data_IF_711050616081
#
_entry.id   IF_711050616081
#
_cell.length_a   1.000
_cell.length_b   1.000
_cell.length_c   1.000
_cell.angle_alpha   90.00
_cell.angle_beta   90.00
_cell.angle_gamma   90.00
#
_symmetry.space_group_name_H-M   'P 1'
#
loop_
_entity.id
_entity.type
_entity.pdbx_description
1 polymer ?
#
# COMPACT_ATOMS: atom_id res chain seq x y z
N UNK A 1 -8.22 0.32 -32.23
CA UNK A 1 -8.27 -1.15 -32.08
C UNK A 1 -9.07 -1.35 -30.72
N UNK A 2 -9.07 -0.83 -29.89
CA UNK A 2 -10.42 -0.61 -28.42
C UNK A 2 -11.42 -0.80 -28.79
N UNK A 3 -11.80 0.35 -29.65
CA UNK A 3 -13.11 0.24 -30.20
C UNK A 3 -13.55 -0.90 -31.29
N UNK A 4 -12.86 -1.41 -31.46
CA UNK A 4 -13.27 -2.46 -32.44
C UNK A 4 -12.99 -4.40 -32.05
N UNK A 5 -11.99 -3.66 -30.76
CA UNK A 5 -11.74 -5.55 -29.94
C UNK A 5 -11.82 -5.19 -28.80
N UNK A 6 -12.16 -4.62 -28.25
CA UNK A 6 -12.52 -4.07 -26.76
C UNK A 6 -13.18 -5.86 -26.03
N UNK A 7 -14.27 -6.27 -26.91
CA UNK A 7 -14.57 -7.94 -25.97
C UNK A 7 -13.57 -8.68 -26.14
N UNK A 8 -12.52 -8.66 -26.75
CA UNK A 8 -11.56 -9.57 -27.09
C UNK A 8 -10.31 -9.66 -26.21
N UNK A 9 -10.29 -7.70 -26.11
CA UNK A 9 -9.29 -7.52 -25.04
C UNK A 9 -10.06 -7.75 -23.09
N UNK A 10 -11.09 -7.23 -23.51
CA UNK A 10 -12.06 -7.60 -21.52
C UNK A 10 -11.68 -9.46 -22.02
N UNK A 11 -11.58 -10.48 -22.70
CA UNK A 11 -11.71 -11.51 -22.55
C UNK A 11 -10.54 -12.05 -22.57
N UNK A 12 -8.88 -11.50 -22.63
CA UNK A 12 -7.67 -11.37 -22.47
C UNK A 12 -7.01 -10.94 -21.25
N UNK A 13 -7.81 -9.87 -20.83
CA UNK A 13 -7.93 -9.64 -19.16
C UNK A 13 -7.93 -10.44 -18.30
N UNK A 14 -9.20 -10.89 -18.81
CA UNK A 14 -10.05 -11.78 -17.77
C UNK A 14 -9.07 -13.31 -17.69
N UNK A 15 -8.34 -13.75 -18.80
CA UNK A 15 -7.21 -14.55 -18.53
C UNK A 15 -6.52 -14.93 -17.46
N UNK A 16 -6.15 -13.36 -17.80
CA UNK A 16 -4.98 -13.27 -17.12
C UNK A 16 -4.82 -12.87 -15.55
N UNK A 17 -5.98 -11.79 -15.39
CA UNK A 17 -6.28 -11.96 -13.84
C UNK A 17 -7.02 -13.09 -12.90
N UNK A 18 -7.73 -13.73 -13.87
CA UNK A 18 -8.32 -15.01 -12.94
C UNK A 18 -6.79 -16.06 -12.74
N UNK A 19 -6.22 -16.25 -14.18
CA UNK A 19 -4.77 -16.65 -13.90
C UNK A 19 -4.01 -16.32 -12.21
N UNK A 20 -3.89 -15.21 -12.14
CA UNK A 20 -3.05 -14.56 -11.27
C UNK A 20 -3.39 -14.63 -9.56
N UNK A 21 -4.96 -14.80 -9.73
CA UNK A 21 -5.54 -14.98 -8.74
C UNK A 21 -5.57 -16.41 -8.34
N UNK A 22 -5.22 -17.48 -9.09
CA UNK A 22 -5.36 -18.34 -8.60
C UNK A 22 -3.75 -19.15 -8.13
N UNK A 23 -4.34 -19.71 -6.64
CA UNK A 23 -3.44 -20.13 -6.16
C UNK A 23 -2.29 -21.21 -6.92
N UNK A 24 -1.13 -21.65 -6.98
CA UNK A 24 -0.66 -22.83 -7.29
C UNK A 24 0.35 -23.56 -6.50
N UNK A 25 0.89 -24.48 -6.82
CA UNK A 25 1.54 -25.50 -5.30
C UNK A 25 2.96 -25.03 -5.67
N UNK A 26 3.43 -24.98 -7.17
CA UNK A 26 4.29 -24.55 -7.46
C UNK A 26 5.31 -23.07 -7.07
N UNK A 27 4.77 -22.54 -6.58
CA UNK A 27 4.17 -21.10 -5.85
C UNK A 27 4.27 -21.41 -4.20
N UNK A 28 3.85 -22.35 -3.37
CA UNK A 28 3.39 -23.05 -1.79
C UNK A 28 1.99 -22.51 -1.92
N UNK A 29 1.34 -22.86 -2.81
CA UNK A 29 0.04 -22.73 -2.85
C UNK A 29 -0.32 -20.73 -2.93
N UNK A 30 -0.05 -20.13 -2.92
CA UNK A 30 0.08 -18.42 -2.95
C UNK A 30 -0.77 -17.63 -4.31
N UNK A 31 -1.05 -17.19 -4.24
CA UNK A 31 -1.46 -16.04 -5.31
C UNK A 31 -0.70 -15.92 -6.44
N UNK A 32 -0.17 -14.99 -7.51
CA UNK A 32 1.08 -14.03 -8.07
C UNK A 32 0.27 -12.86 -7.37
N UNK A 33 1.54 -12.04 -6.47
CA UNK A 33 1.14 -10.48 -6.30
C UNK A 33 1.50 -9.39 -7.43
N UNK A 34 0.40 -9.42 -7.49
CA UNK A 34 0.68 -8.11 -9.07
C UNK A 34 -0.23 -7.00 -8.59
N UNK A 35 0.52 -5.70 -9.05
CA UNK A 35 0.18 -4.37 -8.92
C UNK A 35 0.36 -3.63 -10.40
N UNK A 36 -0.50 -3.12 -10.52
CA UNK A 36 -1.11 -1.91 -11.84
C UNK A 36 -0.60 -0.58 -11.50
N UNK A 37 -0.62 0.33 -12.04
CA UNK A 37 -0.82 1.86 -11.63
C UNK A 37 -1.25 1.97 -12.84
N UNK A 38 -2.03 3.18 -12.73
CA UNK A 38 -2.79 4.36 -13.45
C UNK A 38 -2.80 5.61 -12.88
N UNK A 39 -2.35 6.39 -14.42
CA UNK A 39 -1.54 7.90 -14.31
C UNK A 39 -2.25 8.78 -14.86
N UNK A 40 -2.10 10.29 -13.94
CA UNK A 40 -2.44 11.07 -14.75
C UNK A 40 -1.82 11.57 -16.04
N UNK A 41 -2.02 12.41 -16.72
CA UNK A 41 -1.41 12.99 -17.58
C UNK A 41 0.14 13.38 -17.66
N UNK A 42 0.50 14.33 -16.35
CA UNK A 42 1.37 14.89 -15.81
C UNK A 42 2.53 13.76 -15.90
N UNK A 43 2.06 12.72 -14.69
CA UNK A 43 2.85 11.47 -14.67
C UNK A 43 3.50 10.58 -15.89
N UNK A 44 2.37 10.54 -16.78
CA UNK A 44 2.48 9.56 -17.68
C UNK A 44 3.55 10.52 -19.00
N UNK A 45 3.45 11.94 -19.00
CA UNK A 45 4.56 12.69 -19.72
C UNK A 45 5.93 12.51 -19.37
N UNK A 46 6.02 12.81 -18.01
CA UNK A 46 7.50 12.40 -17.14
C UNK A 46 8.21 10.93 -17.30
N UNK A 47 7.59 10.59 -17.57
CA UNK A 47 7.92 8.69 -17.03
C UNK A 47 8.24 8.12 -18.37
N UNK A 48 6.73 8.28 -19.88
CA UNK A 48 7.26 7.54 -20.60
C UNK A 48 7.19 8.24 -21.69
N UNK A 49 7.32 9.97 -21.91
CA UNK A 49 7.29 11.29 -22.80
C UNK A 49 8.73 10.74 -23.58
N UNK A 50 9.62 10.35 -23.10
CA UNK A 50 10.95 10.23 -24.09
C UNK A 50 10.76 8.71 -24.78
N UNK A 51 9.71 7.56 -24.47
CA UNK A 51 9.49 6.56 -24.29
C UNK A 51 9.29 6.60 -26.42
N UNK A 52 10.08 5.55 -27.11
CA UNK A 52 10.55 5.12 -28.45
C UNK A 52 9.65 3.67 -29.02
N UNK A 53 8.52 3.16 -29.39
CA UNK A 53 8.19 2.35 -29.56
C UNK A 53 9.19 1.57 -30.94
N UNK A 54 9.09 0.45 -31.29
CA UNK A 54 10.18 -0.44 -32.35
C UNK A 54 9.95 0.22 -33.58
N UNK A 55 8.77 1.39 -33.78
CA UNK A 55 8.43 1.74 -35.14
C UNK A 55 8.84 3.03 -35.25
N UNK A 56 9.61 3.70 -34.45
CA UNK A 56 9.98 4.98 -34.16
C UNK A 56 8.60 5.69 -33.75
N UNK A 57 7.34 5.23 -33.44
CA UNK A 57 6.50 6.46 -32.98
C UNK A 57 6.46 6.61 -31.35
N UNK A 58 5.83 7.23 -30.85
CA UNK A 58 6.05 7.68 -29.06
C UNK A 58 4.63 7.43 -28.62
N UNK A 59 4.56 7.19 -27.19
CA UNK A 59 3.11 6.91 -26.79
C UNK A 59 2.64 8.22 -26.98
N UNK A 60 1.08 8.00 -26.85
CA UNK A 60 0.05 9.09 -27.35
C UNK A 60 -1.06 9.05 -25.82
N UNK A 61 -1.11 10.18 -24.99
CA UNK A 61 -1.53 10.07 -23.82
C UNK A 61 -3.06 9.86 -23.92
N UNK A 62 -4.08 10.22 -24.51
CA UNK A 62 -5.33 10.26 -24.97
C UNK A 62 -5.48 8.63 -25.51
N UNK A 63 -4.98 7.83 -25.76
CA UNK A 63 -4.85 6.43 -26.44
C UNK A 63 -4.32 5.59 -24.90
N UNK A 64 -3.37 6.26 -24.14
CA UNK A 64 -3.23 5.43 -22.93
C UNK A 64 -4.41 5.82 -21.57
N UNK A 65 -4.83 6.57 -21.52
CA UNK A 65 -6.23 7.17 -20.77
C UNK A 65 -7.68 6.40 -21.33
N UNK A 66 -7.42 6.47 -22.32
CA UNK A 66 -8.88 4.98 -23.05
C UNK A 66 -8.66 3.92 -22.66
N UNK A 67 -7.22 3.08 -22.37
CA UNK A 67 -7.08 1.62 -22.05
C UNK A 67 -6.81 1.83 -20.51
N UNK A 68 -6.53 2.95 -19.85
CA UNK A 68 -6.73 3.14 -18.33
C UNK A 68 -8.31 2.62 -18.08
N UNK A 69 -8.69 3.55 -18.53
CA UNK A 69 -10.40 3.91 -18.48
C UNK A 69 -11.43 2.50 -18.40
N UNK A 70 -10.65 2.33 -19.81
CA UNK A 70 -11.48 0.82 -20.19
C UNK A 70 -10.93 -0.12 -19.26
N UNK A 71 -9.27 -0.46 -18.66
CA UNK A 71 -9.49 -1.12 -17.80
C UNK A 71 -9.98 -1.31 -15.95
N UNK A 72 -10.28 0.24 -15.96
CA UNK A 72 -10.71 0.28 -14.57
C UNK A 72 -12.33 0.16 -14.80
N UNK A 73 -12.75 0.58 -15.43
CA UNK A 73 -14.04 0.25 -15.47
C UNK A 73 -14.71 -1.35 -15.50
N UNK A 74 -13.65 -1.87 -16.44
CA UNK A 74 -13.90 -4.08 -16.88
C UNK A 74 -13.53 -4.32 -15.57
N UNK A 75 -12.60 -3.75 -14.74
CA UNK A 75 -11.91 -4.62 -13.53
C UNK A 75 -13.18 -4.35 -12.31
N UNK A 76 -14.03 -3.12 -12.60
CA UNK A 76 -14.92 -2.33 -11.61
C UNK A 76 -16.03 -3.88 -11.91
N UNK A 77 -16.50 -3.89 -12.93
CA UNK A 77 -17.70 -4.56 -13.36
C UNK A 77 -17.11 -6.46 -12.88
N UNK A 78 -16.08 -6.75 -12.94
CA UNK A 78 -15.33 -8.53 -12.98
C UNK A 78 -15.23 -8.89 -11.29
N UNK A 79 -14.65 -7.26 -10.43
CA UNK A 79 -15.11 -7.51 -8.92
C UNK A 79 -16.48 -7.74 -8.44
N UNK A 80 -17.58 -7.77 -9.08
CA UNK A 80 -18.99 -7.60 -8.93
C UNK A 80 -19.08 -9.59 -9.45
N UNK A 81 -18.52 -10.20 -10.23
CA UNK A 81 -18.85 -11.39 -10.41
C UNK A 81 -17.45 -12.38 -8.93
N UNK A 82 -16.54 -12.08 -8.65
CA UNK A 82 -15.41 -12.98 -8.16
C UNK A 82 -14.88 -11.93 -7.45
N UNK A 83 -14.06 -12.40 -5.95
CA UNK A 83 -13.54 -11.55 -5.19
C UNK A 83 -12.29 -11.90 -5.53
N UNK A 84 -11.73 -10.91 -6.63
CA UNK A 84 -10.35 -10.93 -7.11
C UNK A 84 -9.18 -9.67 -6.15
N UNK A 85 -8.42 -10.66 -5.65
CA UNK A 85 -7.57 -9.82 -5.08
C UNK A 85 -6.62 -9.08 -5.13
N UNK A 86 -6.13 -9.39 -6.75
CA UNK A 86 -5.02 -9.03 -7.81
C UNK A 86 -5.41 -9.11 -9.12
N UNK A 87 -5.28 -7.75 -9.60
CA UNK A 87 -4.26 -7.20 -9.29
C UNK A 87 -4.64 -5.71 -8.21
N UNK A 88 -3.59 -5.37 -7.58
CA UNK A 88 -3.79 -4.28 -6.82
C UNK A 88 -3.19 -2.95 -7.34
N UNK A 89 -4.91 -2.11 -7.64
CA UNK A 89 -4.68 -0.60 -8.26
C UNK A 89 -4.03 0.13 -7.57
N UNK A 90 -3.16 1.49 -8.51
CA UNK A 90 -2.70 2.24 -7.74
C UNK A 90 -3.15 3.54 -9.14
N UNK A 91 -3.74 4.29 -8.53
CA UNK A 91 -4.55 5.54 -9.22
C UNK A 91 -2.52 6.75 -8.82
N UNK A 92 -2.06 7.12 -9.64
CA UNK A 92 -0.86 7.96 -9.38
C UNK A 92 -1.07 9.28 -10.10
N UNK A 93 -0.97 10.92 -9.06
CA UNK A 93 -1.35 11.88 -9.74
C UNK A 93 -0.15 12.99 -8.86
N UNK A 94 0.08 13.67 -9.58
CA UNK A 94 0.91 14.63 -9.49
C UNK A 94 0.37 15.44 -9.03
N UNK A 95 1.08 16.32 -7.64
CA UNK A 95 0.70 17.58 -7.14
C UNK A 95 1.76 18.46 -7.27
N UNK A 96 1.24 19.82 -7.25
CA UNK A 96 1.34 21.31 -6.99
C UNK A 96 1.03 22.15 -6.15
N UNK A 97 1.49 22.50 -5.61
CA UNK A 97 0.94 23.63 -4.42
C UNK A 97 0.24 23.15 -3.52
N UNK A 98 -0.23 21.48 -2.95
CA UNK A 98 -1.09 20.68 -2.53
C UNK A 98 -2.44 20.55 -3.52
N UNK A 99 -2.40 20.41 -4.60
CA UNK A 99 -3.90 20.24 -5.79
C UNK A 99 -3.20 19.46 -6.34
N UNK A 100 -3.86 18.18 -6.53
CA UNK A 100 -4.03 17.44 -8.05
C UNK A 100 -3.92 18.21 -9.25
N UNK A 101 -2.89 18.53 -9.97
CA UNK A 101 -2.04 19.18 -11.50
C UNK A 101 -3.23 18.65 -12.32
N UNK A 102 -3.43 17.18 -12.55
CA UNK A 102 -4.64 17.01 -13.69
C UNK A 102 -5.92 17.01 -12.74
N UNK A 103 -7.05 18.11 -13.09
CA UNK A 103 -8.01 18.21 -12.31
C UNK A 103 -8.98 17.15 -12.56
N UNK A 104 -9.30 16.68 -14.58
CA UNK A 104 -9.94 16.09 -15.09
C UNK A 104 -9.64 14.55 -14.52
N UNK A 105 -8.47 14.02 -14.58
CA UNK A 105 -8.25 12.41 -13.73
C UNK A 105 -8.20 12.56 -12.37
N UNK A 106 -8.65 13.58 -11.89
CA UNK A 106 -8.55 13.65 -10.06
C UNK A 106 -10.35 13.28 -9.98
N UNK A 107 -10.99 13.88 -10.64
CA UNK A 107 -12.34 14.19 -11.16
C UNK A 107 -12.77 12.58 -11.86
N UNK A 108 -11.98 11.94 -12.92
CA UNK A 108 -12.30 10.71 -13.31
C UNK A 108 -12.14 9.62 -12.18
N UNK A 109 -11.02 9.71 -10.92
CA UNK A 109 -10.31 8.57 -9.82
C UNK A 109 -11.87 8.90 -8.50
N UNK A 110 -12.17 10.20 -8.93
CA UNK A 110 -13.05 10.47 -7.73
C UNK A 110 -14.08 9.70 -8.31
N UNK A 111 -15.15 9.91 -9.37
CA UNK A 111 -16.50 9.14 -9.91
C UNK A 111 -15.86 7.70 -9.72
N UNK A 112 -15.11 7.03 -10.21
CA UNK A 112 -14.55 5.40 -10.48
C UNK A 112 -14.97 4.76 -8.49
N UNK A 113 -14.06 5.96 -7.51
CA UNK A 113 -14.39 5.68 -6.25
C UNK A 113 -15.78 6.13 -5.75
N UNK A 114 -16.39 6.50 -6.35
CA UNK A 114 -18.25 6.73 -5.90
C UNK A 114 -19.20 5.28 -6.76
N UNK A 115 -18.57 5.20 -8.16
CA UNK A 115 -18.99 4.00 -8.95
C UNK A 115 -18.51 2.39 -8.13
N UNK A 116 -17.90 2.46 -6.55
CA UNK A 116 -17.74 1.24 -5.88
C UNK A 116 -16.40 0.74 -6.44
N UNK A 117 -15.73 1.10 -7.23
CA UNK A 117 -14.38 1.28 -7.82
C UNK A 117 -13.29 1.21 -6.18
N UNK A 118 -12.03 0.19 -6.08
CA UNK A 118 -11.35 0.40 -4.94
C UNK A 118 -10.01 0.26 -5.52
N UNK A 119 -9.21 1.14 -5.17
CA UNK A 119 -7.55 1.37 -5.49
C UNK A 119 -6.57 2.20 -4.48
N UNK A 120 -5.65 2.14 -4.90
CA UNK A 120 -4.64 3.07 -3.85
C UNK A 120 -4.79 4.48 -4.57
N UNK A 121 -4.65 5.47 -3.75
CA UNK A 121 -4.41 6.63 -4.09
C UNK A 121 -2.90 6.52 -4.22
N UNK A 122 -2.05 7.34 -5.25
CA UNK A 122 -0.46 7.84 -4.76
C UNK A 122 -0.46 9.29 -5.13
N UNK A 123 -0.03 10.41 -4.26
CA UNK A 123 0.07 11.86 -4.76
C UNK A 123 1.85 11.98 -4.54
N UNK A 124 2.42 12.49 -5.82
CA UNK A 124 3.38 13.03 -5.48
C UNK A 124 3.78 14.30 -6.14
N UNK A 125 4.86 15.21 -5.64
CA UNK A 125 5.02 16.12 -6.17
C UNK A 125 6.54 16.04 -6.88
N UNK A 126 6.82 15.21 -7.47
CA UNK A 126 7.64 14.47 -8.25
C UNK A 126 7.42 13.06 -8.83
N UNK A 127 8.06 13.31 -10.11
CA UNK A 127 7.40 12.15 -11.17
C UNK A 127 8.53 10.72 -10.96
N UNK A 128 9.38 10.98 -10.43
CA UNK A 128 10.54 10.60 -9.79
C UNK A 128 10.03 8.97 -9.08
N UNK A 129 9.12 9.23 -8.27
CA UNK A 129 8.66 8.28 -7.02
C UNK A 129 7.04 7.56 -7.48
N UNK A 130 7.39 6.66 -6.82
CA UNK A 130 5.66 5.90 -7.54
C UNK A 130 5.71 4.60 -5.72
N UNK A 131 4.61 4.99 -5.44
CA UNK A 131 4.39 3.67 -4.90
C UNK A 131 3.65 2.42 -5.51
N UNK A 132 4.46 1.08 -4.95
CA UNK A 132 4.32 0.18 -5.50
C UNK A 132 3.53 -0.64 -4.42
N UNK A 133 2.45 -1.59 -4.27
CA UNK A 133 2.73 -2.91 -3.68
C UNK A 133 1.61 -2.33 -2.41
N UNK A 134 2.14 -2.78 -1.19
CA UNK A 134 1.55 -2.27 0.74
C UNK A 134 1.53 -0.92 0.80
N UNK A 135 3.01 -0.34 0.63
CA UNK A 135 3.31 0.79 1.31
C UNK A 135 4.62 1.14 0.91
N UNK A 136 5.48 0.47 0.03
CA UNK A 136 6.95 0.63 -0.43
C UNK A 136 6.60 1.86 -1.83
N UNK A 137 7.68 2.99 -0.99
CA UNK A 137 7.99 4.18 -2.02
C UNK A 137 8.99 4.29 -3.04
N UNK A 138 9.49 3.83 -4.14
CA UNK A 138 10.53 3.96 -4.72
C UNK A 138 10.46 4.96 -5.65
N UNK A 139 11.66 5.41 -5.27
CA UNK A 139 12.57 6.74 -6.38
C UNK A 139 13.24 5.61 -7.68
N UNK A 140 12.34 6.78 -8.44
CA UNK A 140 12.91 5.82 -9.95
C UNK A 140 14.06 6.96 -10.30
N UNK A 141 14.99 6.38 -9.75
CA UNK A 141 16.68 7.27 -10.26
C UNK A 141 16.83 6.89 -11.06
N UNK A 142 16.64 5.90 -12.12
CA UNK A 142 17.21 5.55 -13.34
C UNK A 142 16.02 5.41 -14.32
N UNK A 143 15.70 6.74 -15.23
CA UNK A 143 14.84 6.82 -16.24
C UNK A 143 14.64 5.74 -17.63
N UNK A 144 15.81 4.51 -17.41
CA UNK A 144 15.59 3.71 -18.17
C UNK A 144 14.66 2.47 -18.84
N UNK A 145 13.56 3.46 -18.80
CA UNK A 145 12.43 2.65 -18.83
C UNK A 145 12.23 2.89 -20.47
N UNK A 146 13.17 3.70 -20.88
CA UNK A 146 13.49 3.49 -22.78
C UNK A 146 14.49 2.11 -23.02
N UNK A 147 14.83 1.05 -22.54
CA UNK A 147 15.39 0.37 -22.86
C UNK A 147 15.10 -1.35 -22.61
N UNK A 148 14.61 -1.08 -21.59
CA UNK A 148 13.87 -2.34 -21.45
C UNK A 148 12.12 -3.05 -21.60
N UNK A 149 11.39 -3.50 -22.87
CA UNK A 149 10.93 -4.04 -22.85
C UNK A 149 9.86 -4.76 -22.01
N UNK A 150 9.12 -4.41 -21.02
CA UNK A 150 8.40 -5.02 -19.99
C UNK A 150 9.01 -4.74 -18.83
N UNK A 151 9.99 -4.64 -18.43
CA UNK A 151 10.66 -4.34 -17.08
C UNK A 151 10.82 -3.15 -16.54
N UNK A 152 10.02 -1.73 -17.53
CA UNK A 152 10.75 -0.78 -17.34
C UNK A 152 10.36 -0.32 -15.87
N UNK A 153 11.78 0.36 -15.13
CA UNK A 153 12.45 1.05 -14.03
C UNK A 153 12.13 0.97 -13.00
N UNK A 154 11.12 -0.35 -12.62
CA UNK A 154 10.51 -0.53 -11.24
C UNK A 154 10.93 -1.52 -10.95
N UNK A 155 12.39 -2.24 -11.55
CA UNK A 155 13.01 -3.27 -10.70
C UNK A 155 13.47 -2.98 -9.53
N UNK A 156 12.58 -2.45 -8.46
CA UNK A 156 13.38 -2.40 -6.95
C UNK A 156 11.94 -3.00 -6.36
N UNK A 157 12.49 -2.93 -5.09
CA UNK A 157 11.81 -3.60 -4.00
C UNK A 157 12.61 -3.98 -3.12
N UNK A 158 11.94 -4.59 -2.06
CA UNK A 158 12.94 -4.98 -0.57
C UNK A 158 13.37 -6.07 -0.43
N UNK A 159 14.79 -6.88 -0.56
CA UNK A 159 15.39 -7.56 -0.75
C UNK A 159 15.02 -8.62 0.80
N UNK A 160 15.18 -7.37 1.65
CA UNK A 160 14.97 -8.44 3.72
C UNK A 160 14.41 -6.96 3.96
N UNK A 161 13.43 -7.83 5.10
CA UNK A 161 13.32 -6.50 5.87
C UNK A 161 13.20 -6.75 7.27
N UNK A 162 13.79 -6.04 8.38
CA UNK A 162 13.92 -6.51 9.61
C UNK A 162 12.80 -5.55 10.51
N UNK A 163 11.72 -5.81 11.33
CA UNK A 163 10.63 -5.09 12.18
C UNK A 163 10.83 -4.99 13.21
N UNK A 164 10.92 -3.59 13.97
CA UNK A 164 11.28 -3.09 14.92
C UNK A 164 9.92 -3.54 15.74
N UNK A 165 9.71 -3.74 16.41
CA UNK A 165 8.54 -4.08 17.67
C UNK A 165 9.00 -2.41 18.75
N UNK A 166 8.16 -1.29 18.53
CA UNK A 166 8.60 -0.18 18.75
C UNK A 166 8.07 -0.34 20.57
N UNK A 167 6.79 -0.79 20.87
CA UNK A 167 6.13 -1.17 22.40
C UNK A 167 7.31 -1.63 23.38
N UNK A 168 8.19 -2.68 22.76
CA UNK A 168 8.74 -3.48 23.49
C UNK A 168 10.38 -2.72 23.49
N UNK A 169 10.84 -1.86 22.64
CA UNK A 169 11.60 -1.34 22.46
C UNK A 169 11.96 0.06 23.78
N UNK A 170 10.64 0.43 23.20
CA UNK A 170 10.76 1.89 24.36
C UNK A 170 9.84 1.57 25.95
N UNK A 171 10.13 0.01 26.21
CA UNK A 171 9.60 -0.15 27.56
C UNK A 171 11.07 -0.90 28.30
N UNK A 172 11.88 -1.36 27.29
CA UNK A 172 13.10 -1.63 28.10
C UNK A 172 14.03 -0.30 28.00
N UNK A 173 13.64 0.64 27.52
CA UNK A 173 14.66 1.68 27.42
C UNK A 173 15.79 1.69 26.65
N UNK A 174 15.86 1.02 25.41
CA UNK A 174 16.66 0.64 24.65
C UNK A 174 17.01 1.87 23.84
N UNK A 175 18.26 2.56 23.19
CA UNK A 175 18.77 3.14 22.52
C UNK A 175 18.26 2.53 20.77
N UNK A 176 17.26 3.60 20.32
CA UNK A 176 16.80 3.40 18.71
C UNK A 176 17.87 3.39 18.27
N UNK A 177 18.99 4.20 17.87
CA UNK A 177 20.29 4.00 17.40
C UNK A 177 21.03 2.81 16.85
N UNK A 178 21.83 2.45 18.48
CA UNK A 178 22.26 1.59 18.22
C UNK A 178 21.38 0.29 18.25
N UNK A 179 20.03 0.03 18.31
CA UNK A 179 19.13 -1.21 17.61
C UNK A 179 19.26 -1.10 16.21
N UNK A 180 19.09 -0.10 15.53
CA UNK A 180 19.15 0.29 13.70
C UNK A 180 20.60 -0.17 13.17
N UNK A 181 21.69 0.77 14.04
CA UNK A 181 22.54 0.30 13.19
C UNK A 181 23.18 -0.94 13.34
N UNK A 182 22.72 -1.74 14.50
CA UNK A 182 22.75 -3.43 14.41
C UNK A 182 22.05 -4.11 13.52
N UNK A 183 20.61 -3.53 13.23
CA UNK A 183 19.77 -4.22 12.24
C UNK A 183 20.69 -3.90 10.57
N UNK A 184 21.15 -2.29 10.46
CA UNK A 184 21.68 -2.64 9.66
C UNK A 184 23.41 -3.61 9.40
N UNK A 185 24.01 -4.16 10.50
CA UNK A 185 24.77 -5.06 10.04
C UNK A 185 24.71 -6.36 9.58
N UNK A 186 23.14 -6.96 10.41
CA UNK A 186 22.08 -8.19 9.87
C UNK A 186 22.02 -7.94 8.60
N UNK A 187 21.36 -7.21 7.77
CA UNK A 187 20.59 -6.76 6.59
C UNK A 187 22.02 -6.48 5.98
N UNK A 188 23.03 -5.68 5.77
CA UNK A 188 24.15 -5.75 5.18
C UNK A 188 24.72 -7.54 4.80
N UNK A 189 25.24 -7.98 6.38
CA UNK A 189 25.56 -9.43 5.90
C UNK A 189 24.91 -10.52 5.04
N UNK A 190 22.88 -9.76 5.19
CA UNK A 190 22.13 -10.84 4.24
C UNK A 190 22.33 -10.14 3.07
N UNK A 191 22.56 -9.13 2.76
CA UNK A 191 23.17 -8.57 1.13
C UNK A 191 24.06 -9.63 0.72
N UNK A 192 25.21 -9.36 1.59
CA UNK A 192 26.63 -10.22 1.17
C UNK A 192 26.03 -11.79 0.59
N UNK A 193 25.15 -12.68 1.45
CA UNK A 193 24.55 -13.67 0.99
C UNK A 193 24.18 -13.90 -0.17
N UNK A 194 22.99 -13.12 -0.37
CA UNK A 194 22.46 -12.67 -1.95
C UNK A 194 23.47 -12.43 -2.62
N UNK A 195 25.14 -12.36 -2.80
CA UNK A 195 25.44 -11.53 -3.65
C UNK A 195 26.48 -13.08 -3.62
N UNK A 196 26.67 -13.55 -3.02
CA UNK A 196 27.41 -14.74 -2.68
C UNK A 196 26.40 -16.17 -3.61
N UNK A 197 25.09 -16.44 -3.24
CA UNK A 197 23.95 -16.70 -4.12
C UNK A 197 24.04 -16.29 -5.37
N UNK A 198 23.97 -15.31 -5.51
CA UNK A 198 24.04 -14.85 -7.53
C UNK A 198 24.90 -14.93 -8.07
N UNK A 199 26.39 -15.19 -7.43
CA UNK A 199 27.55 -15.47 -8.10
C UNK A 199 28.05 -16.71 -8.53
N UNK A 200 27.17 -17.87 -7.19
CA UNK A 200 27.13 -19.43 -7.57
C UNK A 200 25.83 -19.19 -8.53
N UNK A 201 25.11 -18.54 -9.33
CA UNK A 201 23.63 -19.35 -10.47
C UNK A 201 22.45 -19.22 -9.67
N UNK A 202 22.50 -19.24 -8.47
CA UNK A 202 21.46 -19.72 -7.34
C UNK A 202 19.92 -18.70 -7.30
N UNK A 203 20.40 -17.80 -8.29
CA UNK A 203 19.50 -16.45 -8.29
C UNK A 203 18.96 -15.93 -9.67
N UNK A 204 18.34 -17.20 -10.40
CA UNK A 204 17.86 -17.31 -11.88
C UNK A 204 17.47 -15.67 -12.41
N UNK A 205 16.16 -15.52 -11.60
CA UNK A 205 15.36 -13.76 -11.43
C UNK A 205 16.23 -13.02 -11.63
N UNK A 206 17.38 -13.04 -10.97
CA UNK A 206 18.39 -11.90 -11.12
C UNK A 206 19.59 -11.69 -12.05
N UNK A 207 19.51 -13.07 -12.30
CA UNK A 207 20.73 -13.57 -13.81
C UNK A 207 20.18 -13.40 -15.04
N UNK A 208 18.55 -13.75 -15.09
CA UNK A 208 18.12 -13.12 -16.11
C UNK A 208 17.69 -11.15 -16.76
N UNK A 209 18.19 -11.04 -15.62
CA UNK A 209 18.01 -9.45 -15.58
C UNK A 209 17.26 -8.55 -15.08
N UNK A 210 15.70 -9.83 -14.75
CA UNK A 210 14.77 -9.16 -14.51
C UNK A 210 14.65 -7.82 -13.36
N UNK A 211 15.37 -8.39 -12.32
CA UNK A 211 15.90 -7.74 -11.25
C UNK A 211 17.39 -7.59 -10.83
N UNK A 212 17.72 -6.61 -10.40
CA UNK A 212 19.44 -6.36 -9.75
C UNK A 212 19.15 -5.87 -8.40
N UNK A 213 20.61 -6.84 -7.83
CA UNK A 213 20.89 -6.53 -6.28
C UNK A 213 21.01 -5.00 -5.60
N UNK A 214 21.40 -4.11 -6.18
CA UNK A 214 21.72 -2.85 -6.67
C UNK A 214 21.05 -1.56 -6.38
N UNK A 215 19.71 -2.15 -6.90
CA UNK A 215 18.21 -1.70 -7.00
C UNK A 215 16.82 -2.05 -5.85
N UNK A 216 17.77 -3.06 -4.99
CA UNK A 216 16.66 -3.58 -3.93
C UNK A 216 17.42 -2.69 -2.22
N UNK A 217 16.38 -2.47 -1.90
CA UNK A 217 16.45 -1.86 -0.36
C UNK A 217 16.67 -3.05 0.93
N UNK A 218 17.15 -2.61 1.53
CA UNK A 218 17.13 -3.29 2.77
C UNK A 218 16.01 -2.86 3.64
N UNK A 219 15.32 -3.06 4.20
CA UNK A 219 14.32 -2.30 5.10
C UNK A 219 13.98 -2.97 6.37
N UNK A 220 14.02 -1.25 6.82
CA UNK A 220 13.86 -1.53 8.61
C UNK A 220 12.38 -1.23 8.60
N UNK A 221 11.39 -2.37 9.00
CA UNK A 221 10.09 -2.41 9.32
C UNK A 221 9.66 -1.28 10.73
N UNK A 222 8.65 -0.88 11.09
CA UNK A 222 8.35 -0.42 11.96
C UNK A 222 6.92 -1.13 12.32
N UNK A 223 6.46 -1.63 13.59
CA UNK A 223 5.13 -2.15 13.76
C UNK A 223 5.30 -1.67 15.80
N UNK A 224 3.81 -1.31 15.74
CA UNK A 224 3.47 -0.89 17.47
C UNK A 224 4.40 0.65 17.81
N UNK A 225 4.35 1.61 16.78
CA UNK A 225 4.80 3.30 17.54
C UNK A 225 3.54 3.19 18.28
N UNK A 226 2.13 3.57 18.00
CA UNK A 226 1.00 3.87 18.75
C UNK A 226 1.02 3.18 20.41
N UNK A 227 1.31 1.99 20.19
CA UNK A 227 1.46 1.33 21.43
C UNK A 227 2.59 1.53 22.24
N UNK A 228 3.56 2.12 21.55
CA UNK A 228 5.02 2.38 22.24
C UNK A 228 4.84 3.57 22.96
N UNK A 229 4.43 4.91 21.82
CA UNK A 229 3.51 6.17 22.47
C UNK A 229 2.67 6.02 23.93
N UNK A 230 1.69 4.68 23.82
CA UNK A 230 0.94 4.87 24.48
C UNK A 230 1.28 3.81 25.91
N UNK A 231 2.25 3.19 25.71
CA UNK A 231 3.34 2.79 27.18
C UNK A 231 4.40 4.23 27.73
N UNK A 232 4.31 4.84 27.02
CA UNK A 232 5.18 5.87 27.45
C UNK A 232 3.79 7.10 28.17
N UNK A 233 2.65 6.97 28.01
CA UNK A 233 1.18 7.71 28.63
C UNK A 233 1.03 9.21 27.82
N UNK A 234 1.58 8.89 26.05
CA UNK A 234 1.58 9.55 25.03
C UNK A 234 -0.28 9.23 24.41
N UNK A 235 -1.00 10.06 24.20
CA UNK A 235 -2.35 10.11 23.72
C UNK A 235 -2.48 9.91 22.30
N UNK A 236 -2.19 8.62 21.38
CA UNK A 236 -2.31 8.69 20.25
C UNK A 236 -2.94 9.51 19.88
N UNK A 237 -3.20 10.15 18.53
CA UNK A 237 -3.78 11.50 17.84
C UNK A 237 -3.19 12.40 17.70
N UNK A 238 -3.60 13.12 16.45
CA UNK A 238 -3.25 14.53 15.85
C UNK A 238 -2.67 15.44 17.15
N UNK A 239 -1.60 15.65 17.71
CA UNK A 239 -1.30 16.62 19.08
C UNK A 239 0.19 16.51 18.94
N UNK A 240 0.65 17.69 19.25
CA UNK A 240 2.42 17.89 19.47
C UNK A 240 3.12 16.40 20.38
N UNK A 241 2.44 15.97 21.44
CA UNK A 241 3.22 14.97 22.27
C UNK A 241 3.39 14.07 21.07
N UNK A 242 1.99 13.52 20.76
CA UNK A 242 2.43 12.49 20.15
C UNK A 242 3.20 12.38 18.66
N UNK A 243 2.83 13.85 17.93
CA UNK A 243 4.12 14.06 16.36
C UNK A 243 4.94 13.98 16.75
N UNK A 244 5.61 14.77 18.02
CA UNK A 244 7.01 15.07 18.42
C UNK A 244 7.26 13.98 18.53
N UNK A 245 7.22 12.59 19.40
CA UNK A 245 7.00 11.18 19.49
C UNK A 245 7.47 10.75 18.78
N UNK A 246 6.67 9.95 17.92
CA UNK A 246 6.67 9.68 16.46
C UNK A 246 7.64 10.03 15.44
N UNK A 247 7.71 11.79 15.33
CA UNK A 247 8.90 12.26 14.18
C UNK A 247 10.27 12.21 15.21
N UNK A 248 10.50 12.24 16.17
CA UNK A 248 11.60 11.72 16.81
C UNK A 248 12.50 10.50 16.49
N UNK A 249 11.52 9.38 16.86
CA UNK A 249 11.94 8.18 16.29
C UNK A 249 12.39 7.95 14.76
N UNK A 250 11.03 8.50 13.83
CA UNK A 250 11.24 8.18 12.29
C UNK A 250 12.47 8.90 11.56
N UNK A 251 12.95 10.06 12.24
CA UNK A 251 13.89 10.76 12.13
C UNK A 251 15.62 10.15 12.45
N UNK A 252 15.14 9.41 13.53
CA UNK A 252 16.43 8.68 14.08
C UNK A 252 16.57 7.59 13.27
N UNK A 253 15.72 7.10 12.74
CA UNK A 253 15.78 6.09 12.03
C UNK A 253 16.48 6.20 10.18
N UNK A 254 15.64 7.34 9.91
CA UNK A 254 16.04 7.89 8.63
C UNK A 254 17.52 8.13 8.55
N UNK A 255 18.06 9.38 9.34
CA UNK A 255 19.22 9.95 9.41
C UNK A 255 20.31 8.74 9.60
N UNK A 256 19.85 7.55 10.09
CA UNK A 256 20.82 6.64 10.26
C UNK A 256 20.93 5.80 9.11
N UNK A 257 19.33 5.50 8.50
CA UNK A 257 19.84 4.75 7.24
C UNK A 257 20.47 5.53 6.04
N UNK A 258 20.10 6.70 5.83
CA UNK A 258 21.12 7.45 5.20
C UNK A 258 22.81 7.53 5.29
N UNK A 259 23.08 7.76 6.26
CA UNK A 259 24.06 7.18 7.02
C UNK A 259 24.68 5.57 6.40
N UNK A 260 24.37 4.67 6.83
CA UNK A 260 24.60 3.53 6.48
C UNK A 260 24.64 3.22 4.98
N UNK A 261 23.30 3.87 4.41
CA UNK A 261 23.38 4.00 2.59
C UNK A 261 24.90 4.22 2.42
N UNK A 262 25.50 4.99 2.73
CA UNK A 262 26.68 6.07 2.64
C UNK A 262 28.14 5.32 2.75
N UNK A 263 27.89 4.33 4.02
CA UNK A 263 28.55 3.38 4.67
C UNK A 263 29.08 2.24 3.93
N UNK A 264 28.11 1.61 3.87
CA UNK A 264 28.20 0.38 2.64
C UNK A 264 28.05 0.57 1.48
N UNK A 265 27.25 1.32 1.21
CA UNK A 265 27.81 1.38 -0.68
C UNK A 265 25.83 0.23 -1.45
N UNK A 266 24.85 0.30 -0.01
CA UNK A 266 23.54 -0.09 -0.56
C UNK A 266 22.63 0.84 0.48
N UNK A 267 21.22 0.45 -0.12
CA UNK A 267 20.10 1.25 0.08
C UNK A 267 19.17 0.59 1.29
N UNK A 268 19.18 1.75 1.94
CA UNK A 268 18.19 1.26 3.28
C UNK A 268 17.01 2.06 3.21
N UNK A 269 16.16 1.66 3.73
CA UNK A 269 14.60 2.40 3.53
C UNK A 269 14.02 1.80 5.24
N UNK A 270 12.76 2.84 5.06
CA UNK A 270 12.00 2.63 6.34
C UNK A 270 10.61 2.49 5.95
N UNK A 271 10.05 1.78 6.09
CA UNK A 271 8.69 1.37 6.37
C UNK A 271 7.43 1.33 7.44
N UNK A 272 6.51 1.87 7.55
CA UNK A 272 5.16 1.19 8.21
C UNK A 272 5.02 0.17 8.20
N UNK A 273 5.60 -1.43 8.06
CA UNK A 273 4.98 -2.49 7.51
C UNK A 273 3.82 -2.47 8.00
N UNK A 274 2.96 -3.29 6.92
CA UNK A 274 1.66 -3.95 7.09
C UNK A 274 1.86 -4.99 7.31
N UNK A 275 2.09 -5.63 8.35
CA UNK A 275 2.12 -6.90 9.18
C UNK A 275 1.42 -7.65 9.61
N UNK A 276 0.69 -8.93 8.66
CA UNK A 276 -0.55 -9.39 8.74
C UNK A 276 -0.46 -10.21 10.29
N UNK A 277 0.57 -11.00 10.48
CA UNK A 277 0.46 -11.55 11.71
C UNK A 277 1.58 -10.69 12.79
N UNK A 278 2.32 -10.35 12.00
CA UNK A 278 2.82 -9.88 13.08
C UNK A 278 2.76 -8.90 14.20
N UNK A 279 1.80 -8.28 14.18
CA UNK A 279 1.44 -7.15 14.79
C UNK A 279 0.86 -8.24 16.28
N UNK A 280 0.05 -9.22 15.78
CA UNK A 280 -0.52 -10.51 16.48
C UNK A 280 -0.21 -10.80 17.33
N UNK A 281 1.84 -11.15 16.65
CA UNK A 281 2.91 -12.12 17.29
C UNK A 281 3.41 -10.74 18.03
N UNK A 282 3.58 -10.23 17.98
CA UNK A 282 4.31 -9.23 18.78
C UNK A 282 3.69 -8.61 20.41
N UNK A 283 2.06 -8.63 20.06
CA UNK A 283 1.75 -8.50 21.55
C UNK A 283 1.24 -9.81 22.08
N UNK A 284 1.07 -10.60 21.54
CA UNK A 284 0.94 -12.30 22.04
C UNK A 284 3.10 -12.54 23.19
N UNK A 285 4.03 -11.97 22.59
CA UNK A 285 5.17 -12.41 22.81
C UNK A 285 5.58 -11.50 24.16
N UNK A 286 5.24 -9.78 23.81
CA UNK A 286 5.01 -8.83 24.89
C UNK A 286 4.59 -9.51 26.02
N UNK A 287 3.05 -9.86 25.71
CA UNK A 287 2.37 -10.47 27.04
C UNK A 287 3.24 -11.55 27.52
N UNK A 288 3.49 -12.28 26.99
CA UNK A 288 4.04 -13.35 27.48
C UNK A 288 5.39 -12.87 28.47
N UNK A 289 6.31 -11.97 28.17
CA UNK A 289 7.20 -11.85 28.78
C UNK A 289 7.45 -10.44 29.42
N UNK A 290 5.83 -10.13 29.87
CA UNK A 290 5.38 -9.49 30.63
C UNK A 290 5.42 -7.71 30.85
N UNK A 291 5.58 -7.13 29.35
CA UNK A 291 5.58 -5.92 29.13
C UNK A 291 3.59 -5.52 29.60
N UNK A 292 3.82 -4.13 29.56
CA UNK A 292 2.45 -3.65 29.26
C UNK A 292 2.10 -3.99 27.86
N UNK A 293 0.70 -4.53 27.44
CA UNK A 293 0.36 -4.77 25.97
C UNK A 293 -1.34 -4.40 26.41
N UNK A 294 -1.15 -2.92 25.42
CA UNK A 294 -3.06 -2.27 25.07
C UNK A 294 -3.72 -2.62 24.15
N UNK A 295 -3.29 -3.67 23.46
CA UNK A 295 -4.34 -4.72 22.43
C UNK A 295 -3.71 -5.62 21.83
N UNK A 296 -4.35 -6.68 21.16
CA UNK A 296 -4.03 -8.09 20.95
C UNK A 296 -3.28 -8.46 19.52
N UNK A 297 -3.39 -7.12 18.84
CA UNK A 297 -2.93 -6.85 17.51
C UNK A 297 -2.47 -5.32 17.47
N UNK A 298 -1.01 -4.88 17.48
CA UNK A 298 -0.39 -3.96 17.34
C UNK A 298 -0.60 -3.29 15.77
N UNK A 299 -0.74 -1.95 15.91
CA UNK A 299 -1.46 -1.21 14.62
C UNK A 299 -0.07 -1.43 13.60
N UNK A 300 -0.26 -1.15 12.30
CA UNK A 300 0.22 -0.94 11.07
C UNK A 300 0.16 0.65 10.69
N UNK A 301 -0.55 1.43 11.56
CA UNK A 301 -0.66 3.10 11.29
C UNK A 301 -0.17 3.69 12.49
N UNK A 302 -0.44 5.29 11.81
CA UNK A 302 -0.23 6.31 12.99
C UNK A 302 -1.45 6.66 13.82
N UNK A 303 -2.38 5.42 13.81
CA UNK A 303 -3.73 5.93 14.73
C UNK A 303 -3.85 4.70 14.97
N UNK A 304 -5.05 4.63 15.86
CA UNK A 304 -5.48 3.10 16.76
C UNK A 304 -6.80 3.14 16.00
N UNK A 305 -6.74 1.63 14.99
CA UNK A 305 -7.62 1.17 13.98
C UNK A 305 -9.45 1.55 14.99
N UNK A 306 -9.24 1.01 16.09
CA UNK A 306 -10.64 1.36 17.06
C UNK A 306 -11.13 2.21 17.55
N UNK A 307 -10.14 3.46 17.54
CA UNK A 307 -10.49 4.42 18.33
C UNK A 307 -11.27 5.60 17.28
N UNK A 308 -12.16 5.61 18.22
CA UNK A 308 -13.84 6.32 17.24
C UNK A 308 -13.75 8.02 17.53
N UNK A 309 -12.49 8.44 18.22
CA UNK A 309 -12.23 9.76 18.77
C UNK A 309 -11.66 10.36 17.61
N UNK A 310 -11.00 9.56 16.60
CA UNK A 310 -9.41 9.87 15.43
C UNK A 310 -10.94 10.19 14.19
N UNK A 311 -11.01 11.43 13.71
CA UNK A 311 -11.84 11.49 13.02
C UNK A 311 -11.34 11.61 11.47
N UNK A 312 -11.43 11.02 10.24
CA UNK A 312 -11.17 11.32 8.99
C UNK A 312 -9.90 12.51 8.83
N UNK A 313 -10.08 13.43 8.88
CA UNK A 313 -8.96 14.86 8.57
C UNK A 313 -7.73 14.42 9.79
N UNK A 314 -8.43 14.07 10.90
CA UNK A 314 -6.88 13.76 12.11
C UNK A 314 -5.51 12.35 11.12
N UNK A 315 -6.81 11.35 10.87
CA UNK A 315 -5.85 10.66 9.89
C UNK A 315 -5.17 10.71 8.67
N UNK A 316 -5.06 11.79 8.11
CA UNK A 316 -4.74 12.11 7.00
C UNK A 316 -3.51 13.08 7.18
N UNK A 317 -3.96 13.92 8.34
CA UNK A 317 -3.03 14.50 9.27
C UNK A 317 -1.53 13.92 9.27
N UNK A 318 -1.96 12.85 10.21
CA UNK A 318 -1.01 11.56 10.64
C UNK A 318 -0.31 10.60 9.78
N UNK A 319 -1.06 11.00 8.71
CA UNK A 319 -0.24 10.25 7.50
C UNK A 319 0.29 11.61 6.49
N UNK A 320 0.13 12.50 7.08
CA UNK A 320 0.64 13.76 6.32
C UNK A 320 1.84 13.97 5.74
N UNK A 321 1.92 14.87 5.38
CA UNK A 321 4.08 15.17 5.21
C UNK A 321 4.72 15.31 6.74
N UNK A 322 4.41 15.98 7.69
CA UNK A 322 4.98 16.49 9.22
C UNK A 322 5.85 14.88 9.20
N UNK A 323 4.67 13.68 9.16
CA UNK A 323 5.37 12.06 9.60
C UNK A 323 6.19 11.29 7.93
N UNK A 324 5.38 11.23 6.91
CA UNK A 324 5.75 10.38 6.04
C UNK A 324 6.95 11.20 5.31
N UNK A 325 7.50 12.53 4.99
CA UNK A 325 8.92 13.00 4.78
C UNK A 325 10.10 12.10 5.66
N UNK A 326 9.75 11.40 7.24
CA UNK A 326 10.75 10.98 7.09
C UNK A 326 10.42 9.44 7.11
N UNK A 327 9.66 9.15 6.29
CA UNK A 327 9.21 7.40 5.83
C UNK A 327 9.84 7.03 4.48
N UNK A 328 11.43 7.06 3.85
CA UNK A 328 10.92 6.85 2.54
C UNK A 328 10.78 5.63 2.27
N UNK A 329 10.56 4.22 2.87
CA UNK A 329 9.86 3.00 2.16
C UNK A 329 8.48 3.47 2.66
N UNK A 330 7.86 4.31 2.59
CA UNK A 330 6.26 5.02 2.63
C UNK A 330 5.70 4.24 4.11
N UNK A 331 4.48 4.76 3.83
CA UNK A 331 3.24 3.73 4.51
C UNK A 331 1.65 4.07 3.80
N UNK A 332 0.97 3.99 4.60
CA UNK A 332 -0.32 3.79 3.94
C UNK A 332 -1.63 4.32 4.42
N UNK A 333 -2.31 5.23 4.60
CA UNK A 333 -3.57 5.16 4.99
C UNK A 333 -4.68 4.29 4.76
N UNK A 334 -5.13 3.72 5.59
CA UNK A 334 -6.69 3.18 5.46
C UNK A 334 -7.65 3.57 5.80
N UNK A 335 -8.65 4.74 4.62
CA UNK A 335 -9.46 5.30 5.27
C UNK A 335 -11.15 4.36 5.31
N UNK A 336 -11.52 4.06 6.60
CA UNK A 336 -12.53 2.85 6.63
C UNK A 336 -13.47 3.68 6.71
N UNK A 337 -14.90 3.70 5.71
CA UNK A 337 -16.11 4.08 5.68
C UNK A 337 -17.31 3.19 5.78
N UNK A 338 -18.19 3.41 6.26
CA UNK A 338 -19.90 2.76 6.51
C UNK A 338 -20.08 2.17 5.06
N UNK A 339 -20.32 3.46 4.56
CA UNK A 339 -20.56 3.79 3.13
C UNK A 339 -20.12 4.14 2.25
N UNK A 340 -20.10 4.16 1.12
CA UNK A 340 -19.46 4.99 -0.37
C UNK A 340 -20.40 6.62 -0.52
N UNK A 341 -19.28 7.54 -0.74
CA UNK A 341 -19.67 9.10 -0.85
C UNK A 341 -20.06 9.06 -1.99
N UNK A 342 -20.34 9.88 -2.36
CA UNK A 342 -21.05 10.88 -3.39
C UNK A 342 -19.54 11.08 -4.23
N UNK A 343 -19.47 11.68 -5.60
CA UNK A 343 -18.36 11.69 -6.75
C UNK A 343 -17.80 12.77 -5.67
N UNK A 344 -18.04 14.30 -5.50
CA UNK A 344 -17.69 15.56 -4.48
C UNK A 344 -17.00 15.04 -2.95
N UNK A 345 -17.66 13.87 -2.26
CA UNK A 345 -16.96 13.52 -1.29
C UNK A 345 -15.74 13.51 -1.45
N UNK A 346 -15.22 11.99 -2.35
CA UNK A 346 -14.60 11.50 -2.83
C UNK A 346 -13.26 11.94 -3.26
N UNK A 347 -14.01 13.32 -4.55
CA UNK A 347 -12.69 14.38 -4.62
C UNK A 347 -12.90 15.39 -3.75
N UNK A 348 -13.30 16.26 -2.55
CA UNK A 348 -13.05 15.79 -1.41
C UNK A 348 -11.68 15.56 -1.07
N UNK A 349 -11.54 14.41 -0.12
CA UNK A 349 -10.73 13.21 -0.24
C UNK A 349 -9.76 13.56 -0.47
N UNK A 350 -9.25 13.48 -1.92
CA UNK A 350 -8.01 13.79 -3.12
C UNK A 350 -7.55 15.02 -2.35
N UNK A 351 -8.51 16.34 -2.45
CA UNK A 351 -8.10 17.23 -2.06
C UNK A 351 -7.38 17.60 -0.56
N UNK A 352 -7.86 17.11 0.12
CA UNK A 352 -7.31 16.94 1.43
C UNK A 352 -6.01 16.12 1.81
N UNK A 353 -6.28 15.07 0.69
CA UNK A 353 -4.41 14.37 0.94
C UNK A 353 -3.56 15.26 0.24
N UNK A 354 -4.00 16.09 -0.75
CA UNK A 354 -2.63 16.80 -1.91
C UNK A 354 -2.47 18.12 -0.65
N UNK A 355 -3.22 18.59 0.27
CA UNK A 355 -3.37 19.51 0.95
C UNK A 355 -2.40 19.44 2.07
N UNK A 356 -2.78 18.11 2.81
CA UNK A 356 -2.00 17.38 3.85
C UNK A 356 -0.81 16.65 3.73
N UNK A 357 -0.42 16.44 2.37
CA UNK A 357 0.19 15.32 1.79
C UNK A 357 0.55 14.20 2.19
N UNK A 358 -0.53 13.44 2.53
CA UNK A 358 -0.99 12.05 2.39
C UNK A 358 -0.83 11.62 1.18
N UNK A 359 0.31 10.94 1.29
CA UNK A 359 0.54 10.78 -0.26
C UNK A 359 0.30 9.23 -0.85
N UNK A 360 0.29 8.52 -0.18
CA UNK A 360 -0.43 6.88 -0.38
C UNK A 360 -1.62 6.41 1.03
N UNK A 361 -2.72 6.56 -0.01
CA UNK A 361 -4.09 6.28 0.80
C UNK A 361 -5.01 5.03 -0.30
N UNK A 362 -6.17 4.50 0.58
CA UNK A 362 -7.16 4.41 -0.07
C UNK A 362 -8.31 4.03 0.96
N UNK A 363 -9.62 4.31 0.60
CA UNK A 363 -11.24 4.07 1.12
C UNK A 363 -11.52 2.75 1.15
N UNK A 364 -11.86 2.42 2.31
CA UNK A 364 -12.44 0.89 2.16
C UNK A 364 -13.58 0.82 2.82
N UNK A 365 -14.77 0.60 1.72
CA UNK A 365 -16.01 0.14 1.82
C UNK A 365 -16.04 -1.21 1.93
N UNK A 366 -16.65 -1.81 2.65
CA UNK A 366 -17.16 -3.23 3.05
C UNK A 366 -18.18 -3.77 1.62
N UNK A 367 -17.27 -4.27 0.76
CA UNK A 367 -18.57 -5.33 -0.10
C UNK A 367 -19.05 -6.80 0.95
N UNK A 368 -20.33 -6.85 0.73
CA UNK A 368 -21.31 -7.73 0.72
C UNK A 368 -21.32 -8.95 -0.18
N UNK A 369 -20.74 -10.36 0.28
CA UNK A 369 -21.11 -11.10 -0.50
C UNK A 369 -21.51 -12.49 0.06
N UNK A 370 -23.13 -13.23 -0.89
CA UNK A 370 -23.73 -13.70 -0.56
C UNK A 370 -22.70 -15.25 -0.86
N UNK A 371 -23.23 -15.68 0.71
CA UNK A 371 -22.37 -17.58 0.23
C UNK A 371 -23.75 -18.36 -0.50
N UNK A 372 -24.62 -18.68 -0.24
CA UNK A 372 -25.74 -18.70 -1.12
C UNK A 372 -25.53 -18.89 -2.65
N UNK A 373 -26.03 -17.54 -3.05
CA UNK A 373 -25.68 -17.59 -4.67
C UNK A 373 -25.06 -16.90 -5.05
N UNK A 374 -23.54 -16.33 -4.61
CA UNK A 374 -22.18 -15.95 -4.79
C UNK A 374 -22.64 -14.49 -5.19
N UNK A 375 -23.59 -13.53 -5.16
CA UNK A 375 -23.75 -12.44 -5.38
C UNK A 375 -23.24 -11.37 -4.83
N UNK A 376 -22.27 -10.52 -5.74
CA UNK A 376 -21.25 -9.43 -4.67
C UNK A 376 -22.15 -8.18 -4.51
N UNK A 377 -22.49 -7.37 -3.54
CA UNK A 377 -23.04 -6.28 -3.45
C UNK A 377 -21.87 -5.15 -3.11
N UNK A 378 -21.76 -4.28 -3.46
CA UNK A 378 -20.52 -3.26 -3.52
C UNK A 378 -20.73 -2.15 -2.29
N UNK A 379 -22.11 -2.46 -1.50
CA UNK A 379 -22.50 -1.95 -0.47
C UNK A 379 -22.53 -2.59 0.60
N UNK A 380 -22.67 -2.58 2.14
CA UNK A 380 -22.20 -3.25 3.27
C UNK A 380 -24.35 -3.19 3.62
N UNK A 381 -24.43 -4.81 3.56
CA UNK A 381 -25.82 -5.07 3.65
C UNK A 381 -25.57 -6.09 4.70
N UNK A 382 -26.97 -6.04 5.44
CA UNK A 382 -27.25 -7.15 6.48
C UNK A 382 -27.83 -8.56 5.71
N UNK A 383 -28.04 -8.17 4.34
CA UNK A 383 -28.75 -9.51 3.56
C UNK A 383 -28.62 -9.77 1.78
N UNK A 384 -27.96 -10.43 1.65
CA UNK A 384 -28.26 -10.22 -0.01
C UNK A 384 -29.47 -9.73 -0.47
N UNK A 385 -28.67 -8.73 -1.26
CA UNK A 385 -29.28 -7.97 -2.46
C UNK A 385 -30.40 -9.02 -3.57
N UNK A 386 -29.81 -9.76 -3.86
CA UNK A 386 -30.11 -10.70 -5.43
C UNK A 386 -31.11 -11.92 -4.73
N UNK A 387 -31.11 -12.38 -3.23
CA UNK A 387 -31.86 -13.15 -3.02
C UNK A 387 -32.39 -13.74 -1.47
N UNK A 388 -31.57 -12.29 -0.84
CA UNK A 388 -32.14 -12.47 0.10
C UNK A 388 -31.93 -13.04 1.62
N UNK A 389 -31.24 -14.06 1.14
CA UNK A 389 -30.25 -15.04 2.53
C UNK A 389 -29.48 -13.93 3.30
N UNK A 390 -29.72 -14.19 4.41
CA UNK A 390 -28.99 -13.77 5.88
C UNK A 390 -27.20 -14.29 6.07
N UNK A 391 -27.31 -15.45 4.72
CA UNK A 391 -25.48 -16.23 5.50
C UNK A 391 -24.94 -15.34 4.17
N UNK A 392 -24.31 -14.27 4.59
CA UNK A 392 -23.26 -13.60 3.88
C UNK A 392 -22.29 -12.94 4.90
N UNK A 393 -21.15 -12.88 4.14
CA UNK A 393 -19.61 -12.84 4.62
C UNK A 393 -19.34 -11.08 3.84
N UNK A 394 -18.29 -10.43 4.46
CA UNK A 394 -17.71 -9.22 4.19
C UNK A 394 -16.83 -9.30 2.96
N UNK A 395 -16.03 -8.25 2.66
CA UNK A 395 -15.07 -8.39 1.89
C UNK A 395 -14.45 -6.70 1.79
N UNK A 396 -13.33 -6.88 2.64
CA UNK A 396 -12.26 -5.91 2.49
C UNK A 396 -10.81 -6.17 2.60
N UNK A 397 -10.32 -4.62 2.53
CA UNK A 397 -8.42 -4.74 2.31
C UNK A 397 -8.44 -5.41 4.02
N UNK A 398 -7.35 -6.25 3.59
CA UNK A 398 -7.26 -7.10 5.36
C UNK A 398 -5.75 -5.60 5.94
N UNK A 399 -4.85 -5.16 4.28
CA UNK A 399 -3.92 -4.40 4.73
C UNK A 399 -3.87 -4.04 3.44
N UNK A 400 -2.95 -4.59 2.24
CA UNK A 400 -3.13 -4.35 1.10
C UNK A 400 -3.79 -4.35 -0.20
N UNK A 401 -4.40 -5.08 0.36
CA UNK A 401 -5.28 -6.53 -0.77
C UNK A 401 -6.83 -6.59 -0.34
N UNK A 402 -7.61 -6.99 -1.01
CA UNK A 402 -9.08 -7.32 -0.91
C UNK A 402 -8.86 -8.68 -0.75
N UNK A 403 -10.15 -9.13 1.00
CA UNK A 403 -10.16 -10.42 0.80
C UNK A 403 -11.48 -10.63 1.44
N UNK A 404 -11.86 -11.92 1.34
CA UNK A 404 -13.32 -12.25 2.35
C UNK A 404 -12.30 -12.22 3.82
N UNK A 405 -13.58 -11.65 4.85
CA UNK A 405 -13.33 -11.14 5.95
C UNK A 405 -12.49 -12.55 7.03
N UNK A 406 -14.34 -14.05 6.28
CA UNK A 406 -14.18 -15.11 6.85
C UNK A 406 -12.46 -15.96 6.56
N UNK A 407 -12.16 -15.55 5.66
CA UNK A 407 -10.32 -15.68 5.16
C UNK A 407 -9.14 -14.96 6.01
N UNK A 408 -9.58 -14.37 6.79
CA UNK A 408 -8.81 -13.28 7.41
C UNK A 408 -7.93 -14.37 8.81
N UNK A 409 -7.05 -14.45 9.00
CA UNK A 409 -6.11 -15.26 10.16
C UNK A 409 -7.54 -14.89 11.78
N UNK A 410 -7.29 -15.28 12.69
CA UNK A 410 -7.77 -15.36 13.88
C UNK A 410 -7.52 -13.80 14.50
N UNK A 411 -6.24 -13.73 14.30
CA UNK A 411 -6.14 -12.07 14.85
C UNK A 411 -6.24 -11.09 14.33
N UNK A 412 -6.25 -11.16 13.00
CA UNK A 412 -7.04 -9.83 12.21
C UNK A 412 -8.73 -10.24 11.76
N UNK A 413 -9.07 -10.79 12.15
CA UNK A 413 -10.88 -11.10 12.53
C UNK A 413 -10.92 -10.39 13.61
N UNK A 414 -10.71 -10.24 14.92
CA UNK A 414 -10.60 -9.40 16.23
C UNK A 414 -10.43 -8.21 16.08
N UNK A 415 -9.02 -7.47 15.25
CA UNK A 415 -8.84 -6.65 14.51
C UNK A 415 -10.04 -5.97 14.03
N UNK A 416 -10.29 -6.86 12.57
CA UNK A 416 -11.20 -5.76 12.02
C UNK A 416 -12.99 -5.74 12.57
N UNK A 417 -13.35 -6.89 13.45
CA UNK A 417 -14.26 -6.43 14.52
C UNK A 417 -14.71 -5.27 14.90
N UNK A 418 -13.05 -4.72 15.55
CA UNK A 418 -12.95 -3.53 16.17
C UNK A 418 -12.89 -2.15 15.26
N UNK A 419 -12.53 -2.18 14.45
CA UNK A 419 -12.20 -1.09 13.44
C UNK A 419 -13.42 -0.17 13.27
N UNK A 420 -12.99 0.78 13.79
CA UNK A 420 -13.89 2.07 13.62
C UNK A 420 -14.16 2.14 12.05
N UNK A 421 -15.10 2.60 11.58
CA UNK A 421 -15.71 3.03 10.24
C UNK A 421 -16.64 4.26 10.39
N UNK A 422 -16.19 5.31 9.79
CA UNK A 422 -16.39 6.66 9.69
C UNK A 422 -17.61 6.63 9.04
N UNK A 423 -18.88 7.65 9.49
CA UNK A 423 -20.05 7.36 8.78
C UNK A 423 -20.34 8.78 8.13
N UNK A 424 -20.80 8.70 7.46
CA UNK A 424 -21.53 10.05 6.66
C UNK A 424 -22.09 11.14 7.40
N UNK A 425 -21.51 12.00 8.23
CA UNK A 425 -22.10 13.26 8.62
C UNK A 425 -23.45 13.57 8.19
N UNK A 426 -24.42 12.95 9.06
CA UNK A 426 -26.24 13.03 8.15
C UNK A 426 -26.46 14.67 8.03
#
# INVERSE_FOLDING_TARGET
YLETHGKEIANHMQQVVYSINQPAAARGYQSVFWNISVYDQYYFDAMFGDFVFPDFSKPVWPSVAKLQNFFLKWFNQERTKAVLTFPVVTAAMLTDGGKCKDTVFADEMAKELAEGNSFFVYLSDNPDSLASCCRLRNAIEDRTFSYTLGAGGVATGSINVITINMNRLEQDGRDLAAEVDKIHKYQYAYRKLMEEYQAAGMLPVYDAGFITLDKQFLTIGINGMAEAAESQGIKVGYNDDYINFVQGRLKTIFEANQAASKHYGVKFNTEFVPAENLGVKNAKWDKADGYQVSRECYNSYFYVVEDEEINALDKFLLHGKELVDWLDGGSALHLNLDEALPESGYRSLLDIAAQTGCNYFCVNVRITICNECGHIDKRTLHACSACGSHDIDYGTRVIGYLKRVSAFSSGRRKEHALRHYHRKAA
#
